data_IF_800511708913
#
_entry.id   IF_800511708913
#
_cell.length_a   1.000
_cell.length_b   1.000
_cell.length_c   1.000
_cell.angle_alpha   90.00
_cell.angle_beta   90.00
_cell.angle_gamma   90.00
#
_symmetry.space_group_name_H-M   'P 1'
#
loop_
_entity.id
_entity.type
_entity.pdbx_description
1 polymer ?
#
# COMPACT_ATOMS: atom_id res chain seq x y z
N UNK A 1 2.91 -11.05 -6.58
CA UNK A 1 1.32 -9.76 -6.12
C UNK A 1 1.36 -9.55 -8.22
N UNK A 2 -0.09 -10.18 -8.25
CA UNK A 2 -0.81 -9.88 -9.27
C UNK A 2 -1.82 -8.58 -9.66
N UNK A 3 -2.15 -8.17 -8.71
CA UNK A 3 -3.23 -6.79 -8.20
C UNK A 3 -2.25 -5.62 -7.59
N UNK A 4 -2.76 -4.50 -8.05
CA UNK A 4 -2.66 -3.65 -7.78
C UNK A 4 -3.12 -2.98 -6.09
N UNK A 5 -4.13 -3.37 -6.02
CA UNK A 5 -4.82 -3.55 -4.56
C UNK A 5 -5.39 -5.09 -3.93
N UNK A 6 -5.13 -5.22 -2.32
CA UNK A 6 -5.74 -6.31 -1.99
C UNK A 6 -6.24 -5.84 -1.03
N UNK A 7 -7.58 -6.25 -0.54
CA UNK A 7 -8.31 -5.72 0.82
C UNK A 7 -8.65 -7.44 1.60
N UNK A 8 -8.51 -7.36 2.96
CA UNK A 8 -8.48 -8.61 4.06
C UNK A 8 -9.22 -8.37 4.98
N UNK A 9 -9.45 -9.23 5.64
CA UNK A 9 -10.10 -8.94 7.15
C UNK A 9 -8.94 -9.04 7.86
N UNK A 10 -8.91 -7.84 9.19
CA UNK A 10 -7.58 -8.21 9.99
C UNK A 10 -7.22 -9.11 10.66
N UNK A 11 -6.19 -10.03 10.72
CA UNK A 11 -5.42 -10.58 11.38
C UNK A 11 -4.59 -10.70 11.91
N UNK A 12 -4.12 -11.15 13.45
CA UNK A 12 -3.05 -10.23 13.79
C UNK A 12 -1.64 -10.94 13.61
N UNK A 13 -2.04 -12.46 12.68
CA UNK A 13 -0.80 -13.10 12.42
C UNK A 13 -0.38 -12.73 10.89
N UNK A 14 -1.26 -12.28 9.71
CA UNK A 14 -1.02 -11.78 8.69
C UNK A 14 -0.18 -10.03 8.51
N UNK A 15 0.64 -10.75 8.59
CA UNK A 15 1.95 -8.95 8.79
C UNK A 15 2.42 -8.87 7.42
N UNK A 16 2.70 -9.38 6.60
CA UNK A 16 3.60 -9.82 5.35
C UNK A 16 2.85 -10.37 4.28
N UNK A 17 3.06 -9.53 3.14
CA UNK A 17 2.04 -9.70 2.09
C UNK A 17 2.38 -10.41 1.49
N UNK A 18 3.91 -11.34 1.23
CA UNK A 18 4.80 -12.57 0.58
C UNK A 18 4.62 -13.62 2.06
N UNK A 19 4.08 -13.05 2.85
CA UNK A 19 4.52 -14.43 4.24
C UNK A 19 5.83 -14.12 4.96
N UNK A 20 6.00 -14.92 6.09
CA UNK A 20 6.96 -14.53 6.94
C UNK A 20 8.46 -14.72 6.91
N UNK A 21 8.60 -15.92 5.62
CA UNK A 21 9.83 -16.62 5.37
C UNK A 21 9.73 -16.67 3.56
N UNK A 22 10.20 -15.16 3.15
CA UNK A 22 10.02 -15.09 1.25
C UNK A 22 11.08 -15.39 1.09
N UNK A 23 12.30 -15.74 1.33
CA UNK A 23 13.70 -16.22 1.05
C UNK A 23 13.47 -17.31 0.50
N UNK A 24 13.89 -17.44 -0.75
CA UNK A 24 13.21 -19.19 -1.77
C UNK A 24 12.30 -19.32 -1.71
N UNK A 25 11.55 -18.83 -1.46
CA UNK A 25 9.85 -19.62 -1.38
C UNK A 25 9.82 -20.03 -2.47
N UNK A 26 9.01 -20.95 -2.85
CA UNK A 26 8.66 -21.80 -4.26
C UNK A 26 6.78 -21.65 -3.87
N UNK A 27 6.37 -20.80 -2.99
CA UNK A 27 4.65 -20.99 -3.01
C UNK A 27 4.15 -19.55 -1.92
N UNK A 28 3.20 -19.07 -2.52
CA UNK A 28 3.00 -18.14 -2.13
C UNK A 28 2.74 -18.16 -0.66
N UNK A 29 2.73 -17.58 0.36
CA UNK A 29 1.95 -17.73 2.26
C UNK A 29 1.83 -16.21 2.78
N UNK A 30 1.34 -15.76 1.86
CA UNK A 30 1.35 -14.15 1.97
C UNK A 30 -0.42 -13.90 1.24
N UNK A 31 -0.87 -12.61 0.73
CA UNK A 31 -1.82 -12.27 -0.12
C UNK A 31 -2.47 -13.30 -0.80
N UNK A 32 -1.88 -14.05 -1.24
CA UNK A 32 -2.71 -14.98 -2.06
C UNK A 32 -3.67 -16.25 -1.57
N UNK A 33 -2.93 -16.05 0.09
CA UNK A 33 -3.69 -17.46 0.78
C UNK A 33 -4.25 -16.23 2.02
N UNK A 34 -4.21 -15.52 2.34
CA UNK A 34 -4.73 -14.65 3.14
C UNK A 34 -6.22 -14.09 2.72
N UNK A 35 -6.35 -14.07 0.93
CA UNK A 35 -7.59 -13.66 0.32
C UNK A 35 -8.27 -15.07 0.29
N UNK A 36 -7.71 -16.27 0.16
CA UNK A 36 -8.48 -17.44 -0.30
C UNK A 36 -9.91 -17.59 0.57
N UNK A 37 -9.95 -17.55 1.63
CA UNK A 37 -10.97 -17.92 2.55
C UNK A 37 -12.18 -17.19 1.48
N UNK A 38 -11.70 -15.86 1.38
CA UNK A 38 -13.48 -14.82 0.90
C UNK A 38 -13.87 -14.31 2.05
N UNK A 39 -13.57 -14.14 3.23
CA UNK A 39 -14.16 -13.54 4.33
C UNK A 39 -14.97 -12.41 3.84
N UNK A 40 -16.31 -12.45 4.52
CA UNK A 40 -16.63 -10.89 4.35
C UNK A 40 -16.32 -9.75 4.67
N UNK A 41 -16.43 -8.37 4.00
CA UNK A 41 -15.42 -7.49 4.48
C UNK A 41 -16.69 -6.64 4.66
N UNK A 42 -17.37 -6.96 4.68
CA UNK A 42 -18.73 -6.00 5.14
C UNK A 42 -18.40 -5.23 7.19
N UNK A 43 -18.35 -4.13 7.45
CA UNK A 43 -18.53 -3.54 8.27
C UNK A 43 -17.12 -3.94 9.28
N UNK A 44 -16.29 -4.57 8.58
CA UNK A 44 -15.53 -5.11 9.59
C UNK A 44 -13.94 -3.89 9.79
N UNK A 45 -13.30 -4.87 10.08
CA UNK A 45 -11.94 -4.09 10.56
C UNK A 45 -10.97 -4.93 9.36
N UNK A 46 -10.73 -3.96 8.38
CA UNK A 46 -10.10 -4.31 7.12
C UNK A 46 -8.67 -4.11 7.39
N UNK A 47 -8.07 -4.97 6.25
CA UNK A 47 -6.61 -4.43 5.89
C UNK A 47 -6.59 -3.61 4.59
N UNK A 48 -5.82 -2.59 3.93
CA UNK A 48 -5.91 -2.23 2.73
C UNK A 48 -3.90 -2.62 2.41
N UNK A 49 -3.79 -3.58 1.27
CA UNK A 49 -2.94 -3.53 1.06
C UNK A 49 -2.47 -3.13 -0.56
N UNK A 50 -2.22 -2.12 -0.39
CA UNK A 50 -1.33 -1.11 -2.18
C UNK A 50 -0.28 -1.61 -2.86
N UNK A 51 0.00 -1.91 -3.77
CA UNK A 51 1.40 -2.22 -4.77
C UNK A 51 1.33 -1.02 -5.86
N UNK A 52 2.60 0.01 -5.04
CA UNK A 52 3.32 0.48 -6.27
C UNK A 52 4.22 0.79 -6.20
N UNK A 53 5.31 1.15 -7.20
CA UNK A 53 6.05 1.18 -8.17
C UNK A 53 6.17 1.58 -9.51
N UNK A 54 7.73 1.30 -10.28
CA UNK A 54 7.77 1.55 -11.43
C UNK A 54 8.29 0.50 -12.61
N UNK A 55 7.69 -0.25 -13.80
CA UNK A 55 8.51 -0.18 -15.01
C UNK A 55 10.07 0.52 -15.05
N UNK A 56 10.64 -0.13 -14.61
CA UNK A 56 12.24 0.53 -14.95
C UNK A 56 12.88 0.15 -16.21
N UNK A 57 13.11 0.78 -17.59
CA UNK A 57 13.59 0.80 -18.48
C UNK A 57 15.22 1.76 -17.79
N UNK A 58 15.85 1.13 -17.95
CA UNK A 58 17.17 1.62 -17.86
C UNK A 58 17.67 2.64 -18.96
N UNK A 59 18.60 4.10 -18.52
CA UNK A 59 18.53 5.05 -19.58
C UNK A 59 20.15 4.88 -19.23
N UNK A 60 20.90 5.95 -20.48
CA UNK A 60 22.00 6.28 -20.36
C UNK A 60 22.53 7.70 -18.94
N UNK A 61 21.60 8.11 -18.66
CA UNK A 61 21.57 9.43 -17.23
C UNK A 61 21.26 8.99 -16.20
N UNK A 62 21.51 7.30 -16.57
CA UNK A 62 21.30 6.64 -14.57
C UNK A 62 22.65 5.92 -14.70
N UNK A 63 23.90 6.40 -15.47
CA UNK A 63 24.95 5.89 -15.11
C UNK A 63 26.05 7.21 -14.96
N UNK A 64 27.12 7.26 -14.03
CA UNK A 64 27.15 6.34 -13.41
C UNK A 64 26.42 5.89 -11.58
N UNK A 65 25.92 7.07 -11.63
CA UNK A 65 25.15 6.88 -10.25
C UNK A 65 23.21 7.50 -10.82
N UNK A 66 22.56 6.86 -10.42
CA UNK A 66 20.78 6.95 -11.04
C UNK A 66 20.05 8.08 -10.36
N UNK A 67 19.85 9.07 -10.80
CA UNK A 67 18.71 10.21 -10.55
C UNK A 67 17.68 9.99 -9.64
N UNK A 68 17.36 10.81 -8.61
CA UNK A 68 16.05 9.87 -8.49
C UNK A 68 14.79 9.83 -9.00
N UNK A 69 14.14 8.69 -8.81
CA UNK A 69 12.73 8.57 -9.25
C UNK A 69 11.50 8.51 -8.19
N UNK A 70 10.56 9.16 -8.14
CA UNK A 70 9.37 9.34 -7.06
C UNK A 70 8.44 8.40 -7.80
N UNK A 71 7.97 7.68 -6.72
CA UNK A 71 6.74 7.15 -6.51
C UNK A 71 5.74 7.16 -5.57
N UNK A 72 4.36 7.61 -5.83
CA UNK A 72 3.85 8.58 -4.67
C UNK A 72 2.42 8.20 -4.27
N UNK A 73 1.74 7.75 -3.05
CA UNK A 73 0.25 7.33 -2.64
C UNK A 73 -0.29 8.44 -1.73
N UNK A 74 -1.62 9.04 -2.03
CA UNK A 74 -2.11 9.66 -0.91
C UNK A 74 -3.15 8.90 -0.51
N UNK A 75 -3.26 9.22 0.64
CA UNK A 75 -4.60 8.75 0.91
C UNK A 75 -5.29 10.79 1.62
N UNK A 76 -6.33 10.60 1.13
CA UNK A 76 -6.81 11.68 1.47
C UNK A 76 -8.82 11.69 1.76
N UNK A 77 -8.73 12.21 2.86
CA UNK A 77 -10.35 12.04 3.49
C UNK A 77 -11.16 12.43 2.28
N UNK A 78 -11.89 11.40 1.98
CA UNK A 78 -13.69 11.62 1.57
C UNK A 78 -14.80 11.66 2.13
N UNK A 79 -15.43 12.98 2.33
CA UNK A 79 -17.12 12.98 3.17
C UNK A 79 -16.59 12.59 4.75
N UNK A 80 -15.10 12.89 4.90
CA UNK A 80 -14.59 12.14 6.47
C UNK A 80 -15.24 13.39 7.33
N UNK A 81 -14.75 14.55 7.18
CA UNK A 81 -15.08 15.72 7.66
C UNK A 81 -16.73 16.79 7.30
N UNK A 82 -17.74 17.12 8.23
CA UNK A 82 -19.07 17.63 7.71
C UNK A 82 -18.41 19.30 7.16
N UNK A 83 -17.09 19.64 7.40
CA UNK A 83 -16.22 21.03 7.12
C UNK A 83 -15.15 20.49 6.51
N UNK A 84 -14.34 22.07 6.00
CA UNK A 84 -12.76 21.77 5.55
C UNK A 84 -11.97 21.57 7.12
N UNK A 85 -11.15 20.78 7.26
CA UNK A 85 -10.54 20.54 8.47
C UNK A 85 -9.57 21.34 9.03
N UNK A 86 -9.23 22.59 7.84
CA UNK A 86 -8.38 23.51 8.43
C UNK A 86 -8.67 24.95 8.64
N UNK A 87 -10.01 24.79 8.58
CA UNK A 87 -11.12 26.06 8.39
C UNK A 87 -10.88 26.54 10.39
N UNK A 88 -10.16 27.86 10.09
CA UNK A 88 -9.98 28.81 11.78
C UNK A 88 -8.62 28.10 11.64
N UNK A 89 -7.45 27.68 10.55
CA UNK A 89 -6.13 27.33 11.37
C UNK A 89 -5.65 28.85 11.45
N UNK A 90 -4.18 29.33 12.16
CA UNK A 90 -3.67 30.45 11.94
C UNK A 90 -2.36 29.97 11.06
N UNK A 91 -2.17 31.24 10.47
CA UNK A 91 -0.86 30.75 9.56
C UNK A 91 -0.04 30.51 10.21
N UNK A 92 1.06 29.67 10.04
CA UNK A 92 1.97 29.83 10.71
C UNK A 92 3.37 30.89 9.66
N UNK A 93 3.79 31.84 10.74
CA UNK A 93 4.84 32.74 10.24
C UNK A 93 5.91 31.40 9.75
N UNK A 94 6.42 32.05 8.63
CA UNK A 94 7.32 31.59 7.50
C UNK A 94 8.77 31.52 8.50
#
# INVERSE_FOLDING_TARGET
MDKQLWVTRYHPGERFPEGKYPNRSTHDTGLGQYSKDNESLDNTDAVVWMTTGTTHVARAEEWPIMPTEWVHTLLKPWNFFDETPTLGALKKDK
#
